data_IF_594273348503
#
_entry.id   IF_594273348503
#
_cell.length_a   1.000
_cell.length_b   1.000
_cell.length_c   1.000
_cell.angle_alpha   90.00
_cell.angle_beta   90.00
_cell.angle_gamma   90.00
#
_symmetry.space_group_name_H-M   'P 1'
#
loop_
_entity.id
_entity.type
_entity.pdbx_description
1 polymer ?
#
# COMPACT_ATOMS: atom_id res chain seq x y z
N UNK A 1 -11.18 -24.48 1.33
CA UNK A 1 -11.92 -23.00 0.82
C UNK A 1 -12.87 -23.56 -0.48
N UNK A 2 -14.23 -23.77 -0.63
CA UNK A 2 -14.82 -23.82 -1.71
C UNK A 2 -15.77 -22.06 -2.62
N UNK A 3 -15.37 -21.27 -3.53
CA UNK A 3 -15.81 -20.49 -4.03
C UNK A 3 -16.78 -20.89 -5.12
N UNK A 4 -17.88 -20.01 -5.14
CA UNK A 4 -18.66 -20.04 -6.18
C UNK A 4 -19.15 -18.76 -6.88
N UNK A 5 -18.31 -18.86 -7.69
CA UNK A 5 -18.58 -17.01 -8.22
C UNK A 5 -19.81 -16.68 -9.08
N UNK A 6 -20.37 -15.59 -9.21
CA UNK A 6 -21.32 -15.32 -10.29
C UNK A 6 -22.74 -16.20 -9.71
N UNK A 7 -22.88 -16.79 -8.13
CA UNK A 7 -23.94 -17.52 -7.86
C UNK A 7 -25.29 -17.84 -8.72
N UNK A 8 -25.56 -16.05 -8.99
CA UNK A 8 -26.89 -15.36 -9.53
C UNK A 8 -27.90 -15.60 -11.13
N UNK A 9 -26.29 -16.37 -11.43
CA UNK A 9 -26.35 -17.18 -12.81
C UNK A 9 -26.48 -18.59 -12.70
N UNK A 10 -26.51 -19.41 -11.82
CA UNK A 10 -26.97 -20.68 -11.74
C UNK A 10 -28.14 -20.87 -11.59
N UNK A 11 -27.94 -22.18 -11.81
CA UNK A 11 -29.89 -22.40 -11.89
C UNK A 11 -30.07 -22.55 -10.41
N UNK A 12 -31.73 -22.54 -10.21
CA UNK A 12 -32.32 -22.69 -9.09
C UNK A 12 -31.82 -23.80 -8.23
N UNK A 13 -31.61 -25.05 -8.76
CA UNK A 13 -31.41 -26.29 -8.35
C UNK A 13 -30.50 -26.41 -7.31
N UNK A 14 -28.87 -25.53 -7.94
CA UNK A 14 -28.15 -25.59 -7.11
C UNK A 14 -28.41 -24.97 -5.64
N UNK A 15 -28.58 -24.13 -5.42
CA UNK A 15 -29.72 -23.23 -4.33
C UNK A 15 -29.85 -24.29 -3.33
N UNK A 16 -31.33 -25.17 -4.01
CA UNK A 16 -31.38 -26.32 -2.56
C UNK A 16 -30.41 -27.21 -2.62
N UNK A 17 -29.25 -27.42 -3.45
CA UNK A 17 -28.06 -28.20 -2.75
C UNK A 17 -27.58 -27.72 -1.87
N UNK A 18 -26.78 -26.21 -2.03
CA UNK A 18 -26.61 -25.56 -1.52
C UNK A 18 -27.15 -25.37 0.26
N UNK A 19 -28.37 -25.56 0.16
CA UNK A 19 -29.38 -25.69 1.73
C UNK A 19 -28.69 -26.69 2.36
N UNK A 20 -29.09 -27.85 1.70
CA UNK A 20 -28.81 -29.61 2.46
C UNK A 20 -27.41 -29.11 2.78
N UNK A 21 -26.40 -28.73 1.77
CA UNK A 21 -24.76 -28.47 2.25
C UNK A 21 -24.66 -27.71 3.51
N UNK A 22 -25.11 -26.44 3.71
CA UNK A 22 -25.40 -25.42 4.57
C UNK A 22 -26.15 -26.26 6.06
N UNK A 23 -27.30 -27.03 5.91
CA UNK A 23 -28.05 -27.61 6.97
C UNK A 23 -27.12 -28.99 7.15
N UNK A 24 -26.64 -29.65 6.68
CA UNK A 24 -26.42 -30.98 7.48
C UNK A 24 -24.40 -31.27 7.32
N UNK A 25 -24.11 -30.26 6.76
CA UNK A 25 -22.41 -30.32 6.32
C UNK A 25 -22.76 -31.56 5.83
N UNK A 26 -23.01 -32.03 4.88
CA UNK A 26 -23.01 -33.50 3.72
C UNK A 26 -23.90 -33.01 2.63
N UNK A 27 -23.21 -33.80 2.04
CA UNK A 27 -23.87 -34.30 0.61
C UNK A 27 -23.66 -35.64 -0.22
N UNK A 28 -24.78 -36.34 -1.06
CA UNK A 28 -24.80 -37.75 -1.00
C UNK A 28 -24.84 -37.44 -2.49
N UNK A 29 -23.83 -38.07 -3.09
CA UNK A 29 -24.03 -38.23 -4.57
C UNK A 29 -24.33 -39.49 -4.64
N UNK A 30 -24.85 -39.18 -6.48
CA UNK A 30 -26.20 -40.31 -7.13
C UNK A 30 -25.56 -41.74 -7.03
N UNK A 31 -24.31 -42.03 -6.44
CA UNK A 31 -23.63 -43.35 -5.95
C UNK A 31 -23.73 -43.67 -4.66
N UNK A 32 -24.61 -42.81 -4.00
CA UNK A 32 -25.19 -43.07 -2.62
C UNK A 32 -23.62 -42.58 -1.65
N UNK A 33 -22.70 -42.12 -2.08
CA UNK A 33 -21.27 -41.69 -1.42
C UNK A 33 -21.55 -40.72 -0.90
N UNK A 34 -21.47 -40.58 0.39
CA UNK A 34 -21.72 -39.11 1.43
C UNK A 34 -20.40 -38.33 1.66
N UNK A 35 -20.32 -37.35 1.35
CA UNK A 35 -19.36 -36.17 1.15
C UNK A 35 -19.42 -35.17 2.34
N UNK A 36 -18.36 -35.43 3.07
CA UNK A 36 -18.36 -34.01 4.29
C UNK A 36 -17.99 -32.74 4.20
N UNK A 37 -18.38 -31.72 4.47
CA UNK A 37 -18.60 -30.33 4.26
C UNK A 37 -17.91 -29.73 5.49
N UNK A 38 -17.90 -30.28 6.57
CA UNK A 38 -17.81 -29.50 7.93
C UNK A 38 -16.64 -28.64 8.13
N UNK A 39 -15.49 -29.03 7.27
CA UNK A 39 -14.54 -28.35 7.48
C UNK A 39 -14.07 -27.67 5.98
N UNK A 40 -15.30 -26.84 5.58
CA UNK A 40 -15.16 -26.40 4.45
C UNK A 40 -15.71 -24.79 4.21
N UNK A 41 -14.84 -24.15 4.22
CA UNK A 41 -15.39 -22.46 4.44
C UNK A 41 -16.41 -22.52 2.38
N UNK A 42 -17.56 -22.03 2.74
CA UNK A 42 -17.83 -21.71 1.56
C UNK A 42 -18.12 -20.49 1.32
N UNK A 43 -17.40 -19.42 0.01
CA UNK A 43 -17.85 -18.33 -0.40
C UNK A 43 -18.68 -17.97 -1.40
N UNK A 44 -19.36 -17.24 -1.47
CA UNK A 44 -20.40 -17.12 -2.87
C UNK A 44 -20.04 -15.53 -2.91
N UNK A 45 -19.58 -15.19 -4.62
CA UNK A 45 -19.88 -13.63 -4.95
C UNK A 45 -21.22 -13.97 -5.82
N UNK A 46 -21.40 -12.34 -6.30
CA UNK A 46 -22.43 -12.31 -7.04
C UNK A 46 -22.61 -10.51 -6.81
N UNK A 47 -22.71 -10.47 -8.55
CA UNK A 47 -22.65 -9.11 -8.61
C UNK A 47 -24.04 -8.49 -8.95
N UNK A 48 -25.40 -8.97 -8.20
CA UNK A 48 -26.61 -8.72 -7.96
C UNK A 48 -26.31 -7.54 -7.04
N UNK A 49 -27.03 -6.25 -7.58
CA UNK A 49 -26.90 -4.78 -6.90
C UNK A 49 -26.05 -3.91 -7.27
N UNK A 50 -24.83 -4.75 -7.99
CA UNK A 50 -23.78 -3.73 -8.79
C UNK A 50 -24.12 -2.79 -9.78
N UNK A 51 -25.16 -3.56 -10.82
CA UNK A 51 -25.52 -2.73 -12.21
C UNK A 51 -26.31 -1.96 -11.55
N UNK A 52 -27.05 -1.83 -10.38
CA UNK A 52 -28.22 -0.72 -9.98
C UNK A 52 -27.43 0.35 -9.97
N UNK A 53 -26.43 -0.09 -8.65
CA UNK A 53 -25.68 1.26 -8.03
C UNK A 53 -24.62 1.82 -8.93
N UNK A 54 -24.37 1.86 -10.29
CA UNK A 54 -23.78 1.94 -11.31
C UNK A 54 -24.49 2.55 -12.13
N UNK A 55 -26.18 2.87 -12.54
CA UNK A 55 -27.29 3.66 -12.95
C UNK A 55 -27.07 5.02 -12.00
N UNK A 56 -26.86 6.01 -12.73
CA UNK A 56 -26.96 7.22 -12.52
C UNK A 56 -28.24 7.52 -11.36
N UNK A 57 -28.13 8.32 -10.36
CA UNK A 57 -29.17 9.06 -9.81
C UNK A 57 -30.46 9.68 -10.49
N UNK A 58 -31.43 9.45 -10.61
CA UNK A 58 -32.25 10.46 -11.25
C UNK A 58 -32.68 11.00 -10.39
N UNK A 59 -32.35 12.34 -10.31
CA UNK A 59 -32.78 14.09 -9.38
C UNK A 59 -32.08 14.44 -8.54
N UNK A 60 -32.88 15.78 -8.29
CA UNK A 60 -32.09 16.70 -8.15
C UNK A 60 -31.05 16.31 -6.52
N UNK A 61 -30.57 15.58 -6.65
CA UNK A 61 -30.08 15.10 -5.17
C UNK A 61 -28.90 14.09 -5.28
N UNK A 62 -27.43 13.96 -5.24
CA UNK A 62 -26.32 13.44 -4.88
C UNK A 62 -26.45 12.84 -3.59
N UNK A 63 -27.56 11.58 -3.50
CA UNK A 63 -27.41 10.42 -2.44
C UNK A 63 -26.68 9.39 -3.38
N UNK A 64 -25.84 8.99 -3.04
CA UNK A 64 -25.67 7.57 -3.04
C UNK A 64 -26.37 7.02 -2.84
N UNK A 65 -27.07 5.93 -3.73
CA UNK A 65 -28.15 5.29 -3.57
C UNK A 65 -27.96 3.66 -2.10
N UNK A 66 -27.66 4.04 -0.54
CA UNK A 66 -27.40 3.35 0.10
C UNK A 66 -28.81 2.54 0.00
N UNK A 67 -28.67 1.06 -0.26
CA UNK A 67 -30.11 0.36 0.28
C UNK A 67 -30.62 -0.56 -1.34
N UNK A 68 -30.23 -0.18 -2.44
CA UNK A 68 -30.46 -0.73 -3.51
C UNK A 68 -29.54 -2.55 -3.44
N UNK A 69 -28.52 -2.24 -3.25
CA UNK A 69 -27.82 -3.83 -3.22
C UNK A 69 -28.45 -4.59 -2.10
N UNK A 70 -29.25 -4.43 -0.89
CA UNK A 70 -30.14 -5.07 0.02
C UNK A 70 -31.19 -5.30 -0.38
N UNK A 71 -31.64 -4.84 -1.55
CA UNK A 71 -33.37 -5.00 -2.34
C UNK A 71 -32.79 -6.04 -3.45
N UNK A 72 -31.48 -5.97 -4.15
CA UNK A 72 -30.83 -6.94 -5.33
C UNK A 72 -31.54 -8.18 -4.90
N UNK A 73 -30.16 -8.18 -3.32
CA UNK A 73 -30.19 -9.40 -2.80
C UNK A 73 -31.18 -10.02 -1.80
N UNK A 74 -32.33 -9.06 -1.58
CA UNK A 74 -33.45 -9.77 -1.14
C UNK A 74 -34.48 -10.47 -1.92
N UNK A 75 -34.07 -9.92 -3.03
CA UNK A 75 -34.87 -10.53 -4.36
C UNK A 75 -34.25 -11.89 -5.00
N UNK A 76 -32.86 -12.12 -5.13
CA UNK A 76 -32.22 -13.03 -6.22
C UNK A 76 -32.39 -14.03 -4.26
N UNK A 77 -31.94 -13.84 -3.07
CA UNK A 77 -31.72 -14.83 -2.38
C UNK A 77 -32.94 -14.43 -1.61
N UNK A 78 -33.58 -16.11 -1.31
CA UNK A 78 -34.77 -16.47 -0.02
C UNK A 78 -34.71 -16.19 0.93
N UNK A 79 -35.38 -16.06 2.26
CA UNK A 79 -34.86 -15.46 3.25
C UNK A 79 -34.56 -16.95 3.78
N UNK A 80 -34.78 -17.85 3.79
CA UNK A 80 -34.78 -19.45 3.96
C UNK A 80 -32.87 -19.05 4.17
N UNK A 81 -32.88 -19.24 2.74
CA UNK A 81 -31.26 -19.14 1.87
C UNK A 81 -30.40 -17.69 2.61
N UNK A 82 -31.03 -17.21 3.11
CA UNK A 82 -30.05 -15.92 3.77
C UNK A 82 -30.14 -15.95 5.36
N UNK A 83 -31.07 -16.52 5.88
CA UNK A 83 -30.44 -16.88 7.44
C UNK A 83 -29.69 -18.39 7.35
N UNK A 84 -29.34 -18.97 6.31
CA UNK A 84 -28.42 -20.03 6.72
C UNK A 84 -26.96 -19.53 6.44
N UNK A 85 -26.72 -18.10 6.07
CA UNK A 85 -25.31 -17.50 5.32
C UNK A 85 -25.11 -16.97 7.11
N UNK A 86 -23.80 -17.35 7.45
CA UNK A 86 -23.02 -16.49 8.77
C UNK A 86 -22.86 -15.11 8.42
N UNK A 87 -22.72 -14.32 6.99
CA UNK A 87 -22.36 -12.79 6.92
C UNK A 87 -22.50 -12.94 5.51
N UNK A 88 -23.44 -11.64 5.28
CA UNK A 88 -23.26 -11.16 3.97
C UNK A 88 -22.83 -10.00 4.07
N UNK A 89 -21.58 -9.84 3.27
CA UNK A 89 -20.53 -9.23 3.54
C UNK A 89 -20.68 -7.70 1.93
N UNK A 90 -20.87 -6.90 2.10
CA UNK A 90 -21.30 -5.53 0.99
C UNK A 90 -20.06 -5.46 0.58
N UNK A 91 -19.39 -5.38 -0.61
CA UNK A 91 -18.22 -4.71 -1.06
C UNK A 91 -18.66 -3.00 -2.06
N UNK A 92 -17.90 -1.97 -1.41
CA UNK A 92 -18.24 -0.76 -1.96
C UNK A 92 -16.83 -0.22 -2.80
N UNK A 93 -17.47 0.92 -3.43
CA UNK A 93 -16.17 1.42 -4.24
C UNK A 93 -14.55 1.30 -3.66
N UNK A 94 -13.82 1.47 -4.06
CA UNK A 94 -12.37 1.30 -4.14
C UNK A 94 -11.94 2.86 -3.76
N UNK A 95 -11.47 3.29 -2.20
CA UNK A 95 -11.07 5.00 -2.07
C UNK A 95 -9.63 4.85 -2.64
N UNK A 96 -9.53 6.30 -3.08
CA UNK A 96 -8.72 6.48 -4.17
C UNK A 96 -7.03 6.23 -3.73
N UNK A 97 -6.84 5.99 -2.39
CA UNK A 97 -5.74 5.72 -1.51
C UNK A 97 -5.61 4.09 -1.52
N UNK A 98 -6.61 3.60 -1.53
CA UNK A 98 -6.49 2.12 -1.98
C UNK A 98 -6.09 1.75 -3.18
N UNK A 99 -6.64 2.46 -4.59
CA UNK A 99 -6.28 2.16 -6.03
C UNK A 99 -4.69 2.78 -5.96
N UNK A 100 -3.93 3.73 -5.11
CA UNK A 100 -2.78 3.93 -5.11
C UNK A 100 -1.90 2.41 -4.92
N UNK A 101 -2.40 1.93 -3.71
CA UNK A 101 -2.20 0.93 -3.34
C UNK A 101 -1.76 -0.30 -4.13
N UNK A 102 -3.19 -0.80 -4.56
CA UNK A 102 -2.84 -1.68 -5.55
C UNK A 102 -2.01 -1.43 -6.65
N UNK A 103 -1.97 -0.04 -7.50
CA UNK A 103 -0.70 -0.02 -8.54
C UNK A 103 0.65 -0.24 -7.75
N UNK A 104 0.84 -0.07 -6.58
CA UNK A 104 2.39 -0.46 -5.89
C UNK A 104 2.25 -1.48 -5.63
N UNK A 105 1.50 -2.71 -5.67
CA UNK A 105 1.27 -3.77 -5.58
C UNK A 105 1.46 -4.83 -6.88
N UNK A 106 0.92 -3.86 -8.13
CA UNK A 106 0.93 -4.73 -9.27
C UNK A 106 2.67 -4.29 -9.98
N UNK A 107 3.45 -3.11 -9.44
CA UNK A 107 4.32 -3.04 -9.92
C UNK A 107 4.98 -3.68 -9.27
N UNK A 108 5.10 -3.82 -7.50
CA UNK A 108 6.06 -4.91 -6.84
C UNK A 108 5.89 -6.34 -7.64
N UNK A 109 4.75 -6.78 -8.21
CA UNK A 109 4.48 -8.03 -8.79
C UNK A 109 4.86 -8.03 -9.89
N UNK A 110 5.41 -6.83 -10.89
CA UNK A 110 6.35 -6.93 -12.09
C UNK A 110 7.26 -7.01 -11.91
N UNK A 111 7.81 -6.04 -10.79
CA UNK A 111 9.30 -6.60 -10.53
C UNK A 111 9.71 -7.52 -9.58
N UNK A 112 9.20 -8.65 -8.98
CA UNK A 112 8.84 -9.79 -8.55
C UNK A 112 9.09 -10.63 -9.95
N UNK A 113 8.68 -10.47 -11.14
CA UNK A 113 8.30 -11.41 -12.14
C UNK A 113 9.60 -10.90 -13.28
N UNK A 114 10.58 -10.08 -12.95
CA UNK A 114 11.73 -9.44 -13.61
C UNK A 114 13.12 -9.31 -12.59
N UNK A 115 12.73 -9.52 -11.18
CA UNK A 115 13.80 -10.07 -10.46
C UNK A 115 15.19 -11.26 -10.75
N UNK A 116 14.62 -12.02 -11.67
CA UNK A 116 16.35 -12.94 -11.95
C UNK A 116 17.20 -12.42 -13.53
N UNK A 117 16.48 -10.90 -13.92
CA UNK A 117 16.80 -10.23 -15.01
C UNK A 117 17.72 -9.53 -14.45
N UNK A 118 17.55 -8.83 -12.39
CA UNK A 118 18.10 -7.70 -12.04
C UNK A 118 17.50 -6.47 -12.75
N UNK A 119 16.10 -6.33 -12.79
CA UNK A 119 15.69 -5.01 -13.34
C UNK A 119 14.67 -5.22 -11.70
N UNK A 120 14.67 -3.68 -11.72
CA UNK A 120 14.46 -2.78 -10.62
C UNK A 120 13.52 -1.96 -11.15
N UNK A 121 12.26 -1.07 -10.65
CA UNK A 121 11.51 -0.17 -10.42
C UNK A 121 11.27 1.06 -9.63
N UNK A 122 11.60 2.20 -9.60
CA UNK A 122 11.48 3.27 -9.45
C UNK A 122 10.40 3.91 -10.18
N UNK A 123 9.21 4.07 -8.97
CA UNK A 123 7.94 4.51 -9.77
C UNK A 123 7.50 6.12 -9.09
N UNK A 124 7.48 6.82 -9.92
CA UNK A 124 7.06 8.32 -8.90
C UNK A 124 5.88 8.38 -8.65
N UNK A 125 5.35 9.33 -7.24
CA UNK A 125 4.57 9.34 -7.22
C UNK A 125 2.99 10.27 -7.95
N UNK A 126 3.46 10.63 -8.74
CA UNK A 126 2.81 11.28 -10.26
C UNK A 126 2.59 10.23 -10.81
N UNK A 127 3.33 9.23 -11.29
CA UNK A 127 3.03 7.94 -12.00
C UNK A 127 2.22 6.80 -11.31
N UNK A 128 2.25 6.85 -10.22
CA UNK A 128 1.10 6.17 -9.25
C UNK A 128 -0.24 6.76 -9.14
N UNK A 129 -0.34 7.96 -9.13
CA UNK A 129 -1.49 8.81 -9.34
C UNK A 129 -1.77 8.57 -11.20
N UNK A 130 -0.82 8.90 -11.72
CA UNK A 130 -1.47 8.40 -13.04
C UNK A 130 -2.11 7.44 -13.69
N UNK A 131 -1.54 6.33 -13.14
CA UNK A 131 -1.97 4.78 -13.37
C UNK A 131 -3.23 4.80 -12.35
N UNK A 132 -3.46 5.08 -11.14
CA UNK A 132 -4.83 5.05 -10.60
C UNK A 132 -5.89 5.79 -11.45
N UNK A 133 -5.74 6.79 -11.78
CA UNK A 133 -6.96 7.70 -12.36
C UNK A 133 -6.84 6.68 -13.66
N UNK A 134 -5.78 6.31 -14.39
CA UNK A 134 -6.60 6.01 -15.86
C UNK A 134 -6.76 4.23 -15.77
N UNK A 135 -6.12 3.44 -14.71
CA UNK A 135 -6.92 2.19 -14.49
C UNK A 135 -8.01 2.02 -13.89
N UNK A 136 -8.81 3.06 -12.75
CA UNK A 136 -9.48 3.26 -12.01
C UNK A 136 -11.27 3.39 -12.96
N UNK A 137 -11.85 2.34 -12.99
CA UNK A 137 -13.91 2.96 -13.18
C UNK A 137 -14.65 2.58 -12.02
N UNK A 138 -15.49 3.81 -12.02
CA UNK A 138 -16.18 3.09 -10.01
C UNK A 138 -17.21 2.22 -10.49
N UNK A 139 -17.50 1.75 -12.13
CA UNK A 139 -18.36 0.36 -12.41
C UNK A 139 -17.60 -0.75 -12.42
N UNK A 140 -15.98 -0.55 -12.81
CA UNK A 140 -15.28 -1.98 -12.95
C UNK A 140 -14.51 -1.83 -11.70
N UNK A 141 -14.04 -1.35 -11.05
CA UNK A 141 -13.00 -1.07 -10.17
C UNK A 141 -11.86 -1.14 -10.82
N UNK A 142 -10.53 -1.87 -9.75
CA UNK A 142 -9.10 -1.66 -10.16
C UNK A 142 -8.91 -2.80 -11.26
N UNK A 143 -10.46 -3.12 -12.13
CA UNK A 143 -10.10 -4.23 -13.28
C UNK A 143 -9.34 -3.59 -13.78
N UNK A 144 -9.49 -2.41 -15.00
CA UNK A 144 -8.63 -2.09 -15.93
C UNK A 144 -7.27 -2.18 -15.84
N UNK A 145 -6.67 -1.50 -14.56
CA UNK A 145 -5.46 -1.29 -14.20
C UNK A 145 -4.34 -2.33 -14.52
N UNK A 146 -4.79 -3.31 -14.36
CA UNK A 146 -3.93 -4.66 -14.60
C UNK A 146 -3.47 -4.26 -16.36
N UNK A 147 -4.27 -3.63 -17.44
CA UNK A 147 -3.98 -4.01 -18.61
C UNK A 147 -3.40 -2.16 -18.96
N UNK A 148 -3.64 -1.18 -18.39
CA UNK A 148 -3.46 0.00 -18.01
C UNK A 148 -1.32 -0.42 -17.95
N UNK A 149 -1.39 -1.00 -16.93
CA UNK A 149 -0.03 -1.59 -16.65
C UNK A 149 0.84 -2.21 -17.46
N UNK A 150 -0.04 -3.30 -18.15
CA UNK A 150 0.42 -3.90 -19.54
C UNK A 150 0.83 -3.20 -20.85
N UNK A 151 0.15 -2.29 -20.74
CA UNK A 151 0.24 -1.45 -22.07
C UNK A 151 1.26 -0.57 -21.59
N UNK A 152 1.24 0.05 -20.72
CA UNK A 152 2.12 1.37 -20.62
C UNK A 152 3.02 1.41 -20.11
N UNK A 153 3.51 -0.07 -19.22
CA UNK A 153 4.61 -0.62 -18.59
C UNK A 153 5.39 -1.63 -19.16
N UNK A 154 4.69 -2.79 -19.15
CA UNK A 154 5.42 -4.00 -19.45
C UNK A 154 5.79 -4.53 -21.03
N UNK A 155 4.57 -3.67 -21.77
CA UNK A 155 4.88 -3.56 -23.43
C UNK A 155 6.19 -2.65 -23.92
N UNK A 156 6.49 -1.65 -23.13
CA UNK A 156 7.63 -0.89 -24.17
C UNK A 156 8.95 -1.45 -22.97
N UNK A 157 9.09 -2.10 -22.09
CA UNK A 157 9.97 -2.73 -21.12
C UNK A 157 10.33 -4.16 -22.11
N UNK A 158 9.54 -5.02 -22.48
CA UNK A 158 9.62 -5.85 -23.38
C UNK A 158 10.96 -5.81 -24.15
N UNK A 159 11.38 -5.01 -24.76
CA UNK A 159 11.60 -4.47 -26.15
C UNK A 159 13.16 -4.48 -25.54
N UNK A 160 13.60 -3.60 -24.38
CA UNK A 160 14.44 -3.09 -23.32
C UNK A 160 15.12 -4.22 -22.42
N UNK A 161 14.34 -4.86 -22.13
CA UNK A 161 14.45 -6.35 -21.53
C UNK A 161 15.22 -7.51 -22.16
N UNK A 162 14.94 -7.76 -23.63
CA UNK A 162 15.38 -8.48 -24.46
C UNK A 162 16.26 -8.08 -25.44
N UNK A 163 16.64 -6.75 -25.39
CA UNK A 163 17.90 -6.81 -26.74
C UNK A 163 18.02 -5.10 -26.24
N UNK A 164 17.32 -4.53 -25.28
CA UNK A 164 18.18 -3.10 -25.20
C UNK A 164 19.20 -2.82 -23.54
N UNK A 165 18.95 -1.89 -23.04
CA UNK A 165 19.70 -1.66 -22.15
C UNK A 165 19.34 -2.62 -21.07
N UNK A 166 18.18 -3.11 -20.50
CA UNK A 166 17.79 -3.68 -19.45
C UNK A 166 18.58 -5.42 -19.16
N UNK A 167 19.13 -5.59 -20.55
CA UNK A 167 19.56 -6.99 -20.80
C UNK A 167 20.16 -7.75 -19.54
N UNK A 168 20.99 -6.86 -19.35
CA UNK A 168 22.08 -7.31 -17.99
C UNK A 168 21.54 -6.80 -16.64
N UNK A 169 20.54 -6.41 -16.28
CA UNK A 169 19.58 -5.83 -15.14
C UNK A 169 19.71 -4.24 -15.14
N UNK A 170 19.38 -3.68 -14.52
CA UNK A 170 19.22 -1.83 -14.17
C UNK A 170 17.93 -1.38 -13.47
N UNK A 171 17.92 -0.73 -13.15
CA UNK A 171 16.46 0.40 -13.02
C UNK A 171 15.76 1.01 -13.73
N UNK A 172 13.89 0.18 -13.55
CA UNK A 172 13.50 1.81 -14.72
C UNK A 172 13.06 2.54 -13.77
N UNK A 173 13.01 3.90 -14.42
CA UNK A 173 12.50 4.94 -13.45
C UNK A 173 11.19 5.38 -14.50
N UNK A 174 10.11 5.36 -13.87
CA UNK A 174 9.05 5.99 -14.65
C UNK A 174 8.73 7.24 -13.79
N UNK A 175 8.22 7.94 -14.68
CA UNK A 175 7.78 9.14 -14.69
C UNK A 175 6.50 9.90 -15.60
N UNK A 176 6.18 10.50 -15.51
CA UNK A 176 4.83 11.03 -16.42
C UNK A 176 5.10 12.44 -16.93
N UNK A 177 4.77 11.63 -18.59
CA UNK A 177 5.47 13.02 -19.39
C UNK A 177 5.25 14.48 -19.41
N UNK A 178 5.71 15.42 -20.12
CA UNK A 178 5.97 16.80 -19.89
C UNK A 178 4.25 16.95 -20.93
N UNK A 179 3.21 17.02 -20.51
CA UNK A 179 1.67 17.35 -20.74
C UNK A 179 0.84 15.99 -19.75
N UNK A 180 1.16 15.67 -19.47
CA UNK A 180 0.61 14.47 -18.59
C UNK A 180 -0.63 13.45 -19.08
N UNK A 181 -0.30 13.15 -20.65
CA UNK A 181 -1.20 12.33 -21.14
C UNK A 181 -0.28 10.86 -21.78
N UNK A 182 0.84 10.85 -20.46
CA UNK A 182 1.86 9.11 -21.35
C UNK A 182 2.95 9.38 -20.17
N UNK A 183 3.46 7.65 -19.61
CA UNK A 183 4.24 7.78 -18.88
C UNK A 183 5.94 7.77 -19.90
N UNK A 184 6.67 8.11 -19.19
CA UNK A 184 8.31 8.31 -19.35
C UNK A 184 8.74 6.69 -18.81
N UNK A 185 9.40 5.96 -19.28
CA UNK A 185 9.89 5.09 -19.18
C UNK A 185 11.64 4.86 -18.73
N UNK A 186 12.74 5.78 -18.59
CA UNK A 186 14.03 5.67 -18.05
C UNK A 186 14.47 4.86 -17.91
N UNK A 187 15.15 3.84 -18.92
CA UNK A 187 15.93 2.32 -18.27
C UNK A 187 17.56 2.87 -17.96
N UNK A 188 17.73 2.79 -17.06
CA UNK A 188 19.39 2.69 -16.63
C UNK A 188 19.95 1.52 -16.30
N UNK A 189 20.74 1.85 -17.05
CA UNK A 189 21.83 0.46 -16.75
C UNK A 189 22.90 0.57 -15.72
N UNK A 190 22.64 -1.27 -14.52
CA UNK A 190 23.31 -0.64 -13.35
C UNK A 190 24.78 -1.11 -14.02
N UNK A 191 25.36 -0.35 -14.61
CA UNK A 191 26.67 -0.37 -14.92
C UNK A 191 27.49 -0.07 -13.57
N UNK A 192 29.01 -1.29 -13.27
CA UNK A 192 29.50 -0.78 -11.93
C UNK A 192 29.82 -0.02 -11.04
N UNK A 193 28.66 0.15 -10.08
CA UNK A 193 29.25 1.81 -9.38
C UNK A 193 30.37 1.40 -8.92
N UNK A 194 31.48 2.40 -9.48
CA UNK A 194 32.66 2.19 -8.40
C UNK A 194 32.53 3.26 -7.78
N UNK A 195 32.94 2.17 -6.03
CA UNK A 195 32.49 2.93 -5.01
C UNK A 195 33.26 4.54 -5.11
N UNK A 196 32.48 5.51 -4.99
CA UNK A 196 33.18 6.58 -4.81
C UNK A 196 33.94 6.89 -3.34
N UNK A 197 35.31 7.33 -3.88
CA UNK A 197 36.12 7.19 -2.42
C UNK A 197 35.45 7.75 -1.50
N UNK A 198 35.12 7.12 -0.17
CA UNK A 198 35.10 7.62 1.22
C UNK A 198 36.74 8.60 1.35
N UNK A 199 35.96 9.82 1.55
CA UNK A 199 37.07 10.52 2.31
C UNK A 199 37.93 10.40 3.13
N UNK A 200 38.64 10.17 3.11
CA UNK A 200 39.70 9.02 4.25
C UNK A 200 39.77 10.35 5.08
N UNK A 201 39.41 10.27 6.57
CA UNK A 201 39.47 11.27 7.77
C UNK A 201 41.04 11.55 7.52
N UNK A 202 41.46 12.72 7.09
CA UNK A 202 43.08 13.26 7.52
C UNK A 202 43.38 13.19 8.87
N UNK A 203 44.44 12.26 9.15
CA UNK A 203 44.51 11.93 10.65
C UNK A 203 44.67 13.71 10.85
N UNK A 204 44.32 13.49 12.64
CA UNK A 204 44.33 14.76 13.29
C UNK A 204 46.14 14.80 13.89
N UNK A 205 46.56 15.80 13.71
CA UNK A 205 47.92 16.11 14.35
C UNK A 205 47.72 16.15 16.22
N UNK A 206 48.45 15.49 16.77
CA UNK A 206 48.85 15.31 18.06
C UNK A 206 49.23 16.72 18.57
N UNK A 207 47.79 17.50 19.57
CA UNK A 207 48.60 18.80 20.74
C UNK A 207 49.14 18.65 20.98
N UNK A 208 50.05 19.47 20.81
CA UNK A 208 51.30 19.62 21.27
C UNK A 208 50.61 20.15 22.87
N UNK A 209 51.18 19.50 24.49
CA UNK A 209 50.59 19.91 25.45
C UNK A 209 51.51 21.25 26.15
N UNK A 210 50.79 21.62 26.30
CA UNK A 210 51.31 23.70 26.89
C UNK A 210 52.46 22.85 28.32
N UNK A 211 53.20 24.09 28.59
CA UNK A 211 54.27 23.31 29.63
C UNK A 211 53.19 23.93 31.10
N UNK A 212 53.59 23.45 31.96
CA UNK A 212 53.24 23.53 33.17
C UNK A 212 54.22 25.20 34.16
N UNK A 213 53.30 26.04 34.39
CA UNK A 213 54.07 27.50 35.23
C UNK A 213 54.59 27.12 36.22
N UNK A 214 56.09 27.43 36.55
CA UNK A 214 56.02 27.46 37.75
C UNK A 214 55.96 28.77 38.97
N UNK A 215 55.84 27.79 40.44
CA UNK A 215 55.33 29.22 41.54
C UNK A 215 56.25 30.27 41.49
N UNK A 216 55.90 31.31 42.26
CA UNK A 216 56.39 32.25 43.08
C UNK A 216 55.81 32.66 44.10
N UNK A 217 56.52 33.02 45.37
CA UNK A 217 55.90 33.67 46.27
C UNK A 217 56.83 35.16 46.57
N UNK A 218 56.28 35.17 47.60
CA UNK A 218 55.55 36.93 47.21
C UNK A 218 56.16 38.09 48.17
N UNK A 219 56.31 39.52 47.75
CA UNK A 219 56.47 40.51 48.26
C UNK A 219 55.62 41.73 48.43
N UNK A 220 54.97 42.63 49.18
CA UNK A 220 53.98 43.60 49.05
C UNK A 220 54.96 44.87 48.98
N UNK A 221 53.81 45.76 49.39
CA UNK A 221 52.36 46.85 49.23
C UNK A 221 52.88 48.21 49.27
N UNK A 222 51.40 48.46 48.58
CA UNK A 222 50.31 49.84 49.37
C UNK A 222 49.71 50.06 48.51
N UNK A 223 48.04 50.22 49.12
CA UNK A 223 47.66 51.07 49.38
C UNK A 223 46.91 52.12 47.59
N UNK A 224 45.57 52.47 47.84
CA UNK A 224 44.64 52.21 48.75
C UNK A 224 43.48 52.39 47.92
N UNK A 225 41.95 52.83 48.62
CA UNK A 225 40.99 53.27 48.08
C UNK A 225 39.94 52.17 47.81
N UNK A 226 38.31 52.42 48.90
CA UNK A 226 37.76 51.42 48.96
C UNK A 226 36.44 52.34 48.70
N UNK A 227 34.99 51.94 49.08
CA UNK A 227 33.84 51.04 47.98
C UNK A 227 32.83 52.34 47.78
N UNK A 228 31.91 51.41 47.21
CA UNK A 228 30.92 50.60 47.38
C UNK A 228 29.89 50.33 46.32
N UNK A 229 29.13 49.03 46.35
CA UNK A 229 27.94 48.74 46.51
C UNK A 229 27.59 48.11 45.31
N UNK A 230 26.10 46.44 45.28
CA UNK A 230 25.95 46.11 46.71
C UNK A 230 25.15 45.43 45.69
N UNK A 231 24.91 44.10 46.52
CA UNK A 231 23.32 43.29 46.13
C UNK A 231 23.31 42.29 46.23
N UNK A 232 23.35 40.99 46.46
CA UNK A 232 22.96 39.34 46.55
C UNK A 232 21.54 39.57 45.87
N UNK A 233 20.88 38.48 45.51
CA UNK A 233 20.32 36.95 46.13
C UNK A 233 19.83 36.24 44.75
N UNK A 234 20.29 34.94 45.17
CA UNK A 234 20.40 33.28 44.71
C UNK A 234 18.84 32.86 45.05
N UNK A 235 18.03 31.94 44.54
CA UNK A 235 17.52 30.78 44.90
C UNK A 235 16.59 29.71 43.93
N UNK A 236 17.16 28.60 43.47
CA UNK A 236 16.54 27.51 43.36
C UNK A 236 15.61 27.02 44.35
N UNK A 237 14.50 25.89 44.12
CA UNK A 237 14.58 24.65 43.77
C UNK A 237 13.59 23.63 43.18
N UNK A 238 13.51 22.62 42.25
CA UNK A 238 12.93 21.64 41.47
C UNK A 238 11.45 21.12 42.39
N UNK A 239 10.76 20.57 40.71
CA UNK A 239 10.11 19.44 41.22
C UNK A 239 9.07 19.03 41.82
N UNK A 240 8.15 17.89 41.41
CA UNK A 240 7.67 16.79 40.70
C UNK A 240 6.79 16.20 40.35
N UNK A 241 6.98 14.94 39.05
CA UNK A 241 6.03 14.27 38.40
C UNK A 241 4.92 14.16 39.27
N UNK A 242 3.90 13.51 38.25
CA UNK A 242 2.63 12.62 38.49
C UNK A 242 2.54 11.12 37.68
N UNK A 243 2.47 10.27 37.88
CA UNK A 243 2.18 8.86 36.61
C UNK A 243 0.24 9.11 37.61
N UNK A 244 -0.76 8.46 36.30
CA UNK A 244 -1.06 7.37 36.69
C UNK A 244 -1.58 7.39 35.00
#
# INVERSE_FOLDING_TARGET
VLLLDEIEKAHPDLFNILLQVMDHGKLTDHNGKSIDFRNVILIMTTNAGAADLARPAIGFGNSVRDGDDQEAINRLFTPEFRNRLDAVVAFGNLPPEVVHQVVQKFVLQLEAQLADRGVTFDLSDEAVKWLAERGYDSRMGARPLARVIQDNIKQPLADEVLFGKLRKGGTVKITVKDGGEALNLEAIEDGPVKPKPEPIPKPKRPRRRKPVQAAKKPSGPSNGGKPPGGGTRGLVPKVPLKTS
#
